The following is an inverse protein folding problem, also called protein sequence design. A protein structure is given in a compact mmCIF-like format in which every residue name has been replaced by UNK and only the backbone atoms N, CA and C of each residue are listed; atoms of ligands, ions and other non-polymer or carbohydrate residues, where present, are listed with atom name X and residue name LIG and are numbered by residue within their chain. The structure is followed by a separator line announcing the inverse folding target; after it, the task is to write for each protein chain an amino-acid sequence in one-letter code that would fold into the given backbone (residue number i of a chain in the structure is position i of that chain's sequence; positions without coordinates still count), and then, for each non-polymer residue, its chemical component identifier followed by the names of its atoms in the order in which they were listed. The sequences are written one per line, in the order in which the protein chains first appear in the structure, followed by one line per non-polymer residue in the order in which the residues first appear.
data_IF_484428818379
#
_entry.id   IF_484428818379
#
_cell.length_a   1.000
_cell.length_b   1.000
_cell.length_c   1.000
_cell.angle_alpha   90.00
_cell.angle_beta   90.00
_cell.angle_gamma   90.00
#
_symmetry.space_group_name_H-M   'P 1'
#
loop_
_entity.id
_entity.type
_entity.pdbx_description
1 polymer ?
#
# COMPACT_ATOMS: atom_id res chain seq x y z
N UNK A 1 -9.99 25.10 13.02
CA UNK A 1 -10.63 24.19 11.99
C UNK A 1 -12.22 24.99 12.11
N UNK A 2 -12.74 25.35 10.60
CA UNK A 2 -13.98 25.58 10.91
C UNK A 2 -15.41 24.45 11.39
N UNK A 3 -16.36 24.92 11.83
CA UNK A 3 -17.02 23.51 12.48
C UNK A 3 -17.81 23.10 11.53
N UNK A 4 -17.73 21.81 11.37
CA UNK A 4 -18.22 20.98 10.33
C UNK A 4 -19.79 21.44 10.75
N UNK A 5 -20.44 21.41 9.29
CA UNK A 5 -22.46 21.31 9.80
C UNK A 5 -22.80 20.23 10.17
N UNK A 6 -24.11 19.87 11.12
CA UNK A 6 -24.59 18.58 11.06
C UNK A 6 -24.74 17.83 9.83
N UNK A 7 -25.02 18.41 8.65
CA UNK A 7 -25.32 18.02 7.48
C UNK A 7 -23.88 17.31 6.82
N UNK A 8 -22.92 18.06 6.83
CA UNK A 8 -21.62 17.40 6.28
C UNK A 8 -21.26 16.53 7.09
N UNK A 9 -21.65 16.42 8.82
CA UNK A 9 -21.08 15.32 9.21
C UNK A 9 -21.79 13.69 9.31
N UNK A 10 -23.34 13.86 8.58
CA UNK A 10 -23.98 12.82 8.53
C UNK A 10 -23.92 12.45 7.26
N UNK A 11 -23.33 13.34 6.29
CA UNK A 11 -22.71 12.83 4.99
C UNK A 11 -21.66 12.21 5.37
N UNK A 12 -20.76 12.45 6.23
CA UNK A 12 -19.37 11.99 6.51
C UNK A 12 -20.06 10.27 6.63
N UNK A 13 -20.71 10.35 7.89
CA UNK A 13 -21.17 8.89 8.84
C UNK A 13 -21.76 8.05 7.58
N UNK A 14 -22.43 8.39 6.68
CA UNK A 14 -23.54 7.92 5.61
C UNK A 14 -21.97 6.93 4.63
N UNK A 15 -21.32 8.16 4.32
CA UNK A 15 -20.07 7.30 3.27
C UNK A 15 -19.15 6.91 3.84
N UNK A 16 -19.25 6.70 5.52
CA UNK A 16 -18.75 5.49 5.88
C UNK A 16 -19.17 4.13 5.68
N UNK A 17 -20.61 4.11 6.27
CA UNK A 17 -21.34 3.03 6.34
C UNK A 17 -21.64 2.25 4.68
N UNK A 18 -21.43 3.10 3.44
CA UNK A 18 -21.50 2.78 2.19
C UNK A 18 -19.76 1.77 2.18
N UNK A 19 -18.50 2.76 2.30
CA UNK A 19 -17.80 2.05 2.22
C UNK A 19 -17.06 0.51 3.39
N UNK A 20 -17.83 0.80 4.00
CA UNK A 20 -17.69 -0.76 4.87
C UNK A 20 -18.86 -1.83 4.61
N UNK A 21 -19.88 -1.65 4.48
CA UNK A 21 -20.60 -2.55 3.48
C UNK A 21 -19.88 -2.80 2.31
N UNK A 22 -19.04 -2.21 1.64
CA UNK A 22 -18.84 -2.38 0.12
C UNK A 22 -17.40 -3.27 0.49
N UNK A 23 -16.70 -2.84 1.46
CA UNK A 23 -15.74 -4.06 1.72
C UNK A 23 -15.84 -5.19 2.20
N UNK A 24 -17.29 -5.41 3.01
CA UNK A 24 -17.78 -6.62 3.30
C UNK A 24 -18.10 -7.33 1.82
N UNK A 25 -18.53 -7.01 0.56
CA UNK A 25 -19.25 -7.46 -0.40
C UNK A 25 -17.70 -7.55 -1.00
N UNK A 26 -16.43 -7.12 -1.36
CA UNK A 26 -15.52 -7.86 -1.43
C UNK A 26 -14.76 -8.89 -0.79
N UNK A 27 -15.19 -9.40 0.21
CA UNK A 27 -15.35 -9.94 1.00
C UNK A 27 -16.24 -11.75 0.13
N UNK A 28 -16.99 -11.44 0.01
CA UNK A 28 -18.06 -12.56 -0.64
C UNK A 28 -18.02 -12.38 -2.16
N UNK A 29 -18.04 -11.19 -2.99
CA UNK A 29 -18.38 -11.71 -4.29
C UNK A 29 -16.93 -10.70 -4.82
N UNK A 30 -15.57 -10.41 -4.43
CA UNK A 30 -14.65 -9.91 -4.90
C UNK A 30 -15.05 -8.51 -5.55
N UNK A 31 -13.69 -8.16 -5.94
CA UNK A 31 -13.71 -6.46 -6.24
C UNK A 31 -14.87 -6.72 -8.07
N UNK A 32 -14.32 -7.12 -8.79
CA UNK A 32 -15.51 -7.56 -9.98
C UNK A 32 -16.80 -7.77 -9.78
N UNK A 33 -17.48 -8.44 -9.03
CA UNK A 33 -18.58 -8.53 -7.82
C UNK A 33 -19.38 -7.48 -7.56
N UNK A 34 -18.15 -6.34 -7.09
CA UNK A 34 -19.00 -5.00 -6.23
C UNK A 34 -20.24 -4.17 -7.09
N UNK A 35 -21.70 -3.64 -6.25
CA UNK A 35 -22.66 -3.40 -6.76
C UNK A 35 -22.98 -2.62 -5.61
N UNK A 36 -23.26 -0.91 -5.84
CA UNK A 36 -23.70 -0.32 -5.89
C UNK A 36 -25.53 -0.68 -5.56
N UNK A 37 -26.16 -1.28 -5.74
CA UNK A 37 -27.39 -1.42 -5.78
C UNK A 37 -27.53 -2.45 -4.70
N UNK A 38 -26.47 -3.06 -4.65
CA UNK A 38 -26.60 -4.11 -3.26
C UNK A 38 -26.29 -3.56 -1.67
N UNK A 39 -25.21 -2.59 -2.27
CA UNK A 39 -24.48 -1.71 -0.95
C UNK A 39 -26.36 -0.95 -0.53
N UNK A 40 -26.92 -0.58 -1.37
CA UNK A 40 -28.55 0.50 -1.14
C UNK A 40 -29.14 -0.34 -0.67
N UNK A 41 -29.59 -1.70 -1.06
CA UNK A 41 -30.25 -2.48 -0.26
C UNK A 41 -29.89 -3.06 1.10
N UNK A 42 -28.87 -3.02 1.52
CA UNK A 42 -28.39 -3.46 3.20
C UNK A 42 -28.63 -2.23 3.56
N UNK A 43 -28.37 -1.26 2.97
CA UNK A 43 -28.60 -0.18 4.15
C UNK A 43 -29.95 0.54 4.11
N UNK A 44 -31.40 -0.43 3.31
CA UNK A 44 -32.27 0.03 3.33
C UNK A 44 -32.72 1.88 2.80
N UNK A 45 -31.66 1.67 1.62
CA UNK A 45 -31.59 3.11 0.73
C UNK A 45 -32.16 3.01 -0.63
N UNK A 46 -33.13 3.74 -1.44
CA UNK A 46 -33.00 3.57 -2.65
C UNK A 46 -32.09 3.79 -3.79
N UNK A 47 -31.55 3.22 -4.61
CA UNK A 47 -30.63 2.84 -5.46
C UNK A 47 -30.57 4.45 -5.96
N UNK A 48 -31.64 5.07 -6.11
CA UNK A 48 -31.21 6.83 -7.10
C UNK A 48 -30.58 7.48 -5.79
N UNK A 49 -30.85 7.35 -4.67
CA UNK A 49 -30.13 8.08 -3.46
C UNK A 49 -28.62 7.53 -3.63
N UNK A 50 -28.65 6.05 -3.40
CA UNK A 50 -26.76 5.95 -3.34
C UNK A 50 -25.86 6.80 -4.37
N UNK A 51 -26.74 6.89 -5.53
CA UNK A 51 -25.47 7.68 -6.88
C UNK A 51 -25.66 9.18 -6.18
N UNK A 52 -26.13 9.79 -5.10
CA UNK A 52 -25.51 10.85 -5.04
C UNK A 52 -24.39 10.98 -4.09
N UNK A 53 -24.19 10.00 -3.40
CA UNK A 53 -22.38 9.46 -2.69
C UNK A 53 -21.58 8.91 -3.68
N UNK A 54 -22.19 7.93 -4.46
CA UNK A 54 -21.27 7.31 -5.28
C UNK A 54 -22.32 7.21 -6.71
N UNK A 55 -21.23 8.23 -7.26
CA UNK A 55 -22.07 8.55 -8.88
C UNK A 55 -21.80 7.08 -9.78
N UNK A 56 -20.93 6.25 -9.85
CA UNK A 56 -20.89 4.70 -10.26
C UNK A 56 -20.36 3.99 -9.25
N UNK A 57 -19.93 2.97 -10.17
CA UNK A 57 -19.53 1.57 -9.24
C UNK A 57 -18.25 1.83 -9.15
N UNK A 58 -17.32 2.88 -10.30
CA UNK A 58 -16.06 3.03 -10.10
C UNK A 58 -15.43 3.17 -8.85
N UNK A 59 -16.30 5.22 -9.03
CA UNK A 59 -16.01 5.91 -8.03
C UNK A 59 -15.98 5.41 -6.87
N UNK A 60 -16.49 4.22 -6.65
CA UNK A 60 -17.18 3.78 -4.99
C UNK A 60 -15.33 2.81 -4.96
N UNK A 61 -15.37 2.17 -5.95
CA UNK A 61 -13.68 1.41 -6.20
C UNK A 61 -12.83 2.40 -5.68
N UNK A 62 -12.41 3.62 -6.56
CA UNK A 62 -11.35 4.60 -6.38
C UNK A 62 -11.36 4.82 -4.82
N UNK A 63 -12.73 5.09 -4.14
CA UNK A 63 -12.58 5.39 -2.74
C UNK A 63 -12.42 4.26 -1.73
N UNK A 64 -12.35 2.82 -1.88
CA UNK A 64 -11.54 1.67 -1.31
C UNK A 64 -10.65 1.68 -1.80
N UNK A 65 -10.15 1.72 -2.97
CA UNK A 65 -8.61 1.82 -3.26
C UNK A 65 -7.88 2.60 -2.42
N UNK A 66 -8.09 4.06 -2.38
CA UNK A 66 -7.50 5.05 -1.51
C UNK A 66 -7.78 4.78 -0.12
N UNK A 67 -8.57 4.32 0.58
CA UNK A 67 -8.66 4.26 1.86
C UNK A 67 -8.06 2.94 2.51
N UNK A 68 -8.04 1.73 1.58
CA UNK A 68 -6.93 0.43 1.65
C UNK A 68 -5.42 1.10 1.83
N UNK A 69 -4.83 1.85 0.49
CA UNK A 69 -3.71 2.60 0.69
C UNK A 69 -3.48 3.69 1.67
N UNK A 70 -4.46 4.29 1.92
CA UNK A 70 -3.92 5.32 3.11
C UNK A 70 -3.98 4.12 4.71
N UNK A 71 -4.56 3.07 4.52
CA UNK A 71 -4.55 2.48 5.99
C UNK A 71 -3.25 1.33 5.89
N UNK A 72 -3.33 1.32 4.63
CA UNK A 72 -1.85 0.69 4.87
C UNK A 72 -0.42 1.45 4.90
N UNK A 73 -0.77 2.97 4.36
CA UNK A 73 0.47 3.62 4.34
C UNK A 73 0.63 3.88 5.71
N UNK A 74 -0.74 3.79 6.85
CA UNK A 74 -0.90 4.44 7.86
C UNK A 74 0.13 3.46 8.63
N UNK A 75 -0.33 1.85 8.83
CA UNK A 75 0.88 0.62 9.50
C UNK A 75 2.15 0.85 9.16
N UNK A 76 2.90 1.52 8.05
CA UNK A 76 3.66 1.85 7.58
C UNK A 76 4.53 2.46 8.27
N UNK A 77 3.70 3.90 8.23
CA UNK A 77 4.27 4.92 9.09
C UNK A 77 4.51 4.70 10.30
N UNK A 78 3.33 4.02 10.87
CA UNK A 78 3.11 4.19 12.66
C UNK A 78 4.44 3.11 12.83
N UNK A 79 5.18 2.00 12.15
CA UNK A 79 6.24 0.97 12.77
C UNK A 79 6.80 1.62 12.37
N UNK A 80 7.80 2.89 11.61
CA UNK A 80 8.84 3.30 11.65
C UNK A 80 8.77 4.06 12.49
N UNK A 81 9.96 3.75 14.02
CA UNK A 81 10.26 4.51 14.92
C UNK A 81 11.78 5.00 14.17
N UNK A 82 11.97 6.68 14.05
CA UNK A 82 13.38 7.21 13.60
C UNK A 82 14.85 7.05 14.46
N UNK A 83 14.45 6.20 15.46
CA UNK A 83 15.26 6.18 16.54
C UNK A 83 15.77 4.89 16.92
N UNK A 84 15.32 3.80 15.69
CA UNK A 84 15.78 2.88 16.21
C UNK A 84 16.91 2.23 14.83
N UNK A 85 17.40 1.34 15.14
CA UNK A 85 18.88 1.25 14.03
C UNK A 85 18.27 0.64 12.43
N UNK A 86 18.69 1.65 11.46
CA UNK A 86 18.06 1.38 10.11
C UNK A 86 17.83 -0.35 10.01
N UNK A 87 17.99 -1.16 9.90
CA UNK A 87 17.91 -2.69 9.80
C UNK A 87 16.19 -2.75 10.38
N UNK A 88 16.49 -2.35 11.83
CA UNK A 88 15.18 -2.94 12.86
C UNK A 88 13.90 -1.85 11.98
N UNK A 89 14.04 -0.78 11.36
CA UNK A 89 12.94 0.60 10.77
C UNK A 89 12.59 -0.66 9.69
N UNK A 90 13.59 -0.69 8.88
CA UNK A 90 13.25 -1.70 7.83
C UNK A 90 12.26 -3.04 8.09
N UNK A 91 12.61 -3.88 8.91
CA UNK A 91 11.86 -4.94 9.12
C UNK A 91 10.43 -4.63 9.59
N UNK A 92 10.66 -4.04 10.39
CA UNK A 92 9.54 -3.41 11.09
C UNK A 92 8.28 -2.99 9.97
N UNK A 93 8.78 -2.00 9.35
CA UNK A 93 7.75 -1.79 8.31
C UNK A 93 7.79 -2.78 7.55
N UNK A 94 8.58 -3.49 7.03
CA UNK A 94 8.16 -4.89 6.26
C UNK A 94 6.99 -5.96 6.35
N UNK A 95 6.92 -5.94 8.26
CA UNK A 95 6.12 -6.84 9.00
C UNK A 95 4.82 -6.11 9.36
N UNK A 96 4.80 -4.64 9.34
CA UNK A 96 3.70 -4.63 9.63
C UNK A 96 2.57 -3.92 8.38
N UNK A 97 3.36 -4.18 7.21
CA UNK A 97 2.79 -4.26 5.58
C UNK A 97 2.04 -5.65 5.55
N UNK A 98 2.80 -6.90 6.06
CA UNK A 98 2.29 -7.95 6.03
C UNK A 98 1.19 -8.14 6.66
N UNK A 99 1.80 -7.75 8.59
CA UNK A 99 0.51 -8.18 9.30
C UNK A 99 -1.14 -7.39 8.89
N UNK A 100 -0.59 -6.02 8.49
CA UNK A 100 -2.12 -5.36 7.36
C UNK A 100 -2.65 -6.45 6.47
N UNK A 101 -1.73 -6.82 5.61
CA UNK A 101 -2.09 -7.58 4.04
C UNK A 101 -3.15 -8.67 4.95
N UNK A 102 -2.51 -9.88 5.93
CA UNK A 102 -2.71 -10.78 6.39
C UNK A 102 -4.68 -10.25 7.20
N UNK A 103 -4.71 -9.32 7.54
CA UNK A 103 -5.71 -8.98 8.75
C UNK A 103 -6.93 -8.41 7.56
N UNK A 104 -6.73 -8.06 6.42
CA UNK A 104 -7.33 -7.57 5.35
C UNK A 104 -6.67 -8.02 4.28
N UNK A 105 -7.12 -9.20 3.81
CA UNK A 105 -6.79 -9.50 2.82
C UNK A 105 -7.43 -9.58 1.55
N UNK A 106 -8.41 -8.97 1.72
CA UNK A 106 -9.73 -8.72 0.25
C UNK A 106 -9.60 -7.24 0.32
N UNK A 107 -8.99 -6.45 0.74
CA UNK A 107 -8.60 -5.32 0.80
C UNK A 107 -7.12 -4.93 -0.24
N UNK A 108 -6.18 -6.50 0.76
CA UNK A 108 -4.82 -5.98 -0.19
C UNK A 108 -5.44 -6.66 -1.45
N UNK A 109 -5.97 -7.76 -1.99
CA UNK A 109 -6.75 -8.59 -3.16
C UNK A 109 -7.18 -7.27 -4.09
N UNK A 110 -7.66 -6.10 -3.65
CA UNK A 110 -7.95 -4.87 -4.60
C UNK A 110 -7.00 -4.25 -4.53
N UNK A 111 -5.82 -4.06 -3.85
CA UNK A 111 -4.88 -3.14 -4.27
C UNK A 111 -3.57 -3.92 -5.17
N UNK A 112 -3.59 -4.97 -4.95
CA UNK A 112 -2.20 -5.56 -5.29
C UNK A 112 -2.93 -6.86 -6.19
N UNK A 113 -4.04 -7.38 -5.73
CA UNK A 113 -4.36 -8.62 -6.97
C UNK A 113 -4.43 -8.48 -8.64
N UNK A 114 -5.28 -8.98 -9.16
CA UNK A 114 -5.92 -9.18 -10.72
C UNK A 114 -6.55 -7.52 -10.67
N UNK A 115 -6.04 -7.15 -11.81
CA UNK A 115 -6.45 -6.02 -12.71
C UNK A 115 -7.91 -6.32 -12.44
N UNK A 116 -8.75 -5.69 -12.10
CA UNK A 116 -10.77 -5.14 -11.97
C UNK A 116 -11.14 -4.68 -13.61
N UNK A 117 -11.47 -5.61 -14.12
CA UNK A 117 -12.03 -5.70 -15.68
C UNK A 117 -12.63 -4.36 -15.73
N UNK A 118 -12.57 -3.56 -16.74
CA UNK A 118 -13.26 -2.11 -17.39
C UNK A 118 -12.84 -0.78 -15.91
N UNK A 119 -12.27 -1.27 -15.24
CA UNK A 119 -11.40 -0.04 -14.24
C UNK A 119 -10.21 0.81 -14.39
N UNK A 120 -9.87 1.69 -14.06
CA UNK A 120 -8.82 2.37 -14.62
C UNK A 120 -8.63 3.32 -13.30
N UNK A 121 -7.69 2.81 -12.42
CA UNK A 121 -7.53 3.94 -11.06
C UNK A 121 -7.17 5.37 -11.44
N UNK A 122 -7.97 6.56 -11.40
CA UNK A 122 -7.44 8.03 -11.77
C UNK A 122 -6.05 8.12 -10.82
N UNK A 123 -5.71 9.53 -11.41
CA UNK A 123 -4.37 10.08 -10.66
C UNK A 123 -4.92 10.22 -9.31
N UNK A 124 -5.77 10.77 -8.58
CA UNK A 124 -5.91 10.86 -7.06
C UNK A 124 -5.55 9.23 -6.09
N UNK A 125 -5.31 8.30 -6.67
CA UNK A 125 -5.25 7.00 -6.50
C UNK A 125 -3.37 7.24 -5.61
N UNK A 126 -2.71 7.85 -6.91
CA UNK A 126 -1.15 8.09 -6.47
C UNK A 126 -0.74 8.37 -5.10
N UNK A 127 -0.80 9.50 -4.67
CA UNK A 127 -0.68 10.10 -3.35
C UNK A 127 -0.71 8.90 -2.21
N UNK A 128 -1.89 8.27 -2.17
CA UNK A 128 -2.00 7.46 -1.13
C UNK A 128 -1.45 5.93 -1.50
N UNK A 129 -0.65 5.70 -2.80
CA UNK A 129 -0.42 4.35 -2.96
C UNK A 129 1.44 4.39 -2.58
N UNK A 130 1.94 5.84 -2.93
CA UNK A 130 3.02 5.90 -2.68
C UNK A 130 3.69 5.83 -1.15
N UNK A 131 2.59 5.79 -0.42
CA UNK A 131 2.98 6.43 1.19
C UNK A 131 4.08 5.13 1.71
N UNK A 132 3.78 3.77 1.43
CA UNK A 132 4.70 2.81 1.89
C UNK A 132 6.09 2.72 1.23
N UNK A 133 6.32 3.40 -0.07
CA UNK A 133 7.38 3.69 -0.28
C UNK A 133 8.05 4.68 0.03
N UNK A 134 6.93 5.65 0.09
CA UNK A 134 8.08 7.54 0.80
C UNK A 134 8.81 6.59 2.46
N UNK A 135 7.55 5.64 2.97
CA UNK A 135 8.61 5.31 4.59
C UNK A 135 9.77 4.67 4.17
N UNK A 136 9.79 3.85 2.89
CA UNK A 136 11.31 2.78 2.57
C UNK A 136 12.10 3.68 2.42
N UNK A 137 11.53 4.95 1.44
CA UNK A 137 12.69 5.89 1.07
C UNK A 137 12.66 6.13 1.91
N UNK A 138 12.81 6.62 3.00
CA UNK A 138 13.02 8.05 4.23
C UNK A 138 13.86 6.98 4.58
N UNK A 139 13.96 6.17 5.11
CA UNK A 139 14.71 5.12 5.82
C UNK A 139 16.11 5.29 4.78
N UNK A 140 15.87 4.63 3.55
CA UNK A 140 16.70 4.72 2.63
C UNK A 140 17.68 6.27 2.57
N UNK A 141 17.07 7.49 2.25
CA UNK A 141 17.50 8.44 2.91
C UNK A 141 18.31 8.78 4.03
N UNK A 142 17.88 8.09 5.12
CA UNK A 142 18.95 8.34 6.41
C UNK A 142 19.63 7.49 6.35
N UNK A 143 20.11 6.64 5.64
CA UNK A 143 20.92 5.32 5.50
C UNK A 143 22.20 5.89 4.63
N UNK A 144 21.37 6.88 3.63
CA UNK A 144 22.34 7.77 2.85
C UNK A 144 23.52 8.80 4.06
N UNK A 145 22.47 9.76 4.57
CA UNK A 145 23.13 11.12 5.41
C UNK A 145 23.76 10.32 6.56
N UNK A 146 23.67 9.00 7.29
CA UNK A 146 24.85 8.59 8.04
C UNK A 146 26.04 7.85 7.67
N UNK A 147 25.86 7.63 5.84
CA UNK A 147 26.88 6.62 5.80
C UNK A 147 26.88 5.81 5.02
N UNK A 148 25.80 5.11 5.44
CA UNK A 148 25.79 4.03 5.69
C UNK A 148 25.25 2.97 5.17
N UNK A 149 24.97 3.35 3.22
CA UNK A 149 25.05 2.96 2.01
C UNK A 149 26.33 2.71 1.66
N UNK A 150 26.82 1.70 1.02
CA UNK A 150 27.60 1.37 0.19
C UNK A 150 27.93 2.00 -0.81
N UNK A 151 29.14 2.61 -1.30
CA UNK A 151 28.97 2.81 -2.62
C UNK A 151 29.82 1.81 -3.66
N UNK A 152 28.46 1.00 -4.40
CA UNK A 152 29.01 -0.06 -4.84
C UNK A 152 28.87 0.46 -6.08
N UNK A 153 29.62 0.45 -7.76
CA UNK A 153 29.62 0.88 -8.43
C UNK A 153 28.60 -0.05 -8.87
N UNK A 154 27.53 0.22 -9.48
CA UNK A 154 26.32 0.10 -10.33
C UNK A 154 26.23 0.68 -11.41
N UNK A 155 25.51 -0.33 -12.57
CA UNK A 155 24.78 0.15 -13.76
C UNK A 155 23.55 1.18 -13.43
N UNK A 156 23.61 2.53 -13.34
CA UNK A 156 22.54 3.51 -13.52
C UNK A 156 22.12 3.05 -14.84
N UNK A 157 20.79 3.01 -15.41
CA UNK A 157 20.40 2.63 -16.69
C UNK A 157 19.48 3.90 -16.84
N UNK A 158 19.56 4.73 -16.06
CA UNK A 158 18.35 5.85 -16.48
C UNK A 158 16.93 6.04 -16.60
N UNK A 159 16.03 4.20 -16.12
CA UNK A 159 15.01 4.02 -16.33
C UNK A 159 14.23 4.52 -15.24
N UNK A 160 14.81 5.15 -14.52
CA UNK A 160 13.39 5.34 -12.83
C UNK A 160 13.55 6.68 -13.57
N UNK A 161 12.00 7.09 -13.30
CA UNK A 161 11.27 8.53 -13.00
C UNK A 161 12.08 9.62 -12.28
N UNK A 162 11.39 10.73 -12.44
CA UNK A 162 11.35 11.56 -11.47
C UNK A 162 10.79 11.49 -10.00
N UNK A 163 9.66 10.98 -10.41
CA UNK A 163 8.60 10.77 -9.63
C UNK A 163 8.42 9.73 -8.50
N UNK A 164 9.15 8.13 -9.34
CA UNK A 164 9.47 7.20 -8.31
C UNK A 164 10.93 7.52 -7.69
N UNK A 165 11.97 8.83 -8.06
CA UNK A 165 13.18 9.01 -6.98
C UNK A 165 13.02 9.86 -6.38
N UNK A 166 11.53 10.59 -6.40
CA UNK A 166 10.90 11.37 -5.69
C UNK A 166 10.90 10.58 -4.35
N UNK A 167 9.59 9.46 -4.43
CA UNK A 167 9.02 8.50 -3.67
C UNK A 167 10.33 7.59 -2.80
N UNK A 168 11.17 7.48 -3.77
CA UNK A 168 12.69 6.65 -3.13
C UNK A 168 13.63 7.31 -2.27
N UNK A 169 13.18 8.33 -1.21
CA UNK A 169 14.71 8.78 -0.91
C UNK A 169 14.44 10.48 -1.65
N UNK A 170 14.05 11.07 -1.75
CA UNK A 170 14.49 12.73 -2.91
C UNK A 170 15.87 12.94 -3.16
N UNK A 171 15.97 13.74 -2.53
CA UNK A 171 17.16 14.40 -4.04
C UNK A 171 18.68 14.34 -3.21
N UNK A 172 18.36 13.41 -2.66
CA UNK A 172 20.07 13.10 -1.82
C UNK A 172 21.03 12.60 -2.26
N UNK A 173 22.49 13.39 -2.34
CA UNK A 173 22.90 13.12 -3.51
C UNK A 173 23.83 11.50 -3.36
N UNK A 174 23.60 10.83 -2.34
CA UNK A 174 23.89 9.67 -2.29
C UNK A 174 23.12 8.82 -2.54
N UNK A 175 22.31 8.85 -2.71
CA UNK A 175 21.10 7.96 -3.75
C UNK A 175 20.69 8.34 -5.29
N UNK A 176 22.06 7.96 -5.95
CA UNK A 176 22.15 7.48 -6.91
C UNK A 176 21.31 6.54 -7.53
N UNK A 177 21.04 6.32 -9.31
CA UNK A 177 19.93 5.60 -9.36
C UNK A 177 20.17 4.11 -9.41
N UNK A 178 21.57 3.36 -8.88
CA UNK A 178 21.48 2.05 -8.32
C UNK A 178 20.80 2.19 -7.47
N UNK A 179 21.36 2.74 -6.14
CA UNK A 179 20.14 2.43 -4.86
C UNK A 179 18.99 2.91 -4.94
N UNK A 180 18.54 3.90 -5.84
CA UNK A 180 16.92 3.87 -6.71
C UNK A 180 16.23 2.49 -7.11
N UNK A 181 17.17 1.93 -8.12
CA UNK A 181 16.75 1.00 -8.57
C UNK A 181 16.79 -0.34 -7.81
N UNK A 182 18.01 -0.93 -6.80
CA UNK A 182 17.48 -1.42 -6.12
C UNK A 182 16.41 -1.06 -4.48
N UNK A 183 16.19 -0.09 -4.25
CA UNK A 183 15.18 0.14 -3.88
C UNK A 183 13.79 -0.51 -4.16
N UNK A 184 13.54 0.13 -5.48
CA UNK A 184 12.36 -0.29 -6.30
C UNK A 184 12.23 -1.91 -6.39
N UNK A 185 13.74 -2.44 -6.53
CA UNK A 185 13.19 -4.07 -6.23
C UNK A 185 13.07 -4.43 -4.93
N UNK A 186 13.69 -3.61 -3.66
CA UNK A 186 13.47 -4.33 -2.67
C UNK A 186 11.63 -3.77 -2.30
N UNK A 187 11.15 -3.12 -2.88
CA UNK A 187 9.84 -2.66 -2.69
C UNK A 187 8.87 -3.58 -3.19
N UNK A 188 9.45 -4.05 -4.71
CA UNK A 188 8.46 -5.26 -5.48
C UNK A 188 8.97 -6.32 -4.80
N UNK A 189 9.97 -6.73 -4.03
CA UNK A 189 10.48 -8.03 -3.31
C UNK A 189 9.86 -8.15 -2.14
N UNK A 190 9.26 -7.02 -1.58
CA UNK A 190 8.04 -7.25 0.05
C UNK A 190 6.95 -7.35 -0.70
N UNK A 191 5.95 -6.68 -1.64
CA UNK A 191 4.50 -6.66 -2.13
C UNK A 191 4.48 -8.59 -2.87
N UNK A 192 5.58 -8.80 -3.49
CA UNK A 192 5.51 -9.77 -4.14
C UNK A 192 5.79 -11.14 -3.05
N UNK A 193 6.49 -11.69 -2.12
CA UNK A 193 6.51 -11.87 -0.96
C UNK A 193 5.14 -12.06 -0.09
N UNK A 194 4.51 -11.12 0.25
CA UNK A 194 3.18 -10.83 0.54
C UNK A 194 2.46 -11.63 -0.13
N UNK A 195 2.43 -10.93 -1.60
CA UNK A 195 1.19 -11.69 -2.24
C UNK A 195 1.43 -12.92 -2.56
N UNK A 196 2.28 -13.76 -2.29
CA UNK A 196 2.85 -15.14 -2.57
C UNK A 196 2.43 -15.79 -1.63
N UNK A 197 2.75 -15.44 -0.58
CA UNK A 197 1.57 -15.61 1.22
C UNK A 197 0.56 -15.76 0.91
N UNK A 198 -0.35 -14.67 0.57
CA UNK A 198 -1.40 -14.69 0.67
C UNK A 198 -2.35 -15.48 -0.15
N UNK A 199 -2.18 -15.14 -1.24
CA UNK A 199 -2.35 -16.17 -2.71
C UNK A 199 -1.84 -17.57 -2.81
N UNK A 200 -1.73 -18.42 -1.45
CA UNK A 200 -1.17 -19.77 -1.30
C UNK A 200 0.46 -20.12 -2.12
N UNK A 201 1.10 -19.45 -2.92
CA UNK A 201 1.81 -19.52 -3.91
C UNK A 201 3.22 -20.66 -2.90
N UNK A 202 3.20 -20.45 -1.77
CA UNK A 202 4.08 -20.86 -1.10
C UNK A 202 3.55 -22.04 -0.48
N UNK A 203 2.45 -22.85 -0.68
CA UNK A 203 1.96 -23.74 -0.20
C UNK A 203 2.79 -25.07 -0.40
N UNK A 204 3.65 -25.88 0.32
CA UNK A 204 4.19 -27.04 0.00
C UNK A 204 5.42 -26.43 -0.38
N UNK A 205 6.00 -25.40 -0.39
CA UNK A 205 7.14 -25.05 -0.75
C UNK A 205 8.15 -24.26 0.77
N UNK A 206 7.38 -23.90 1.51
CA UNK A 206 8.19 -22.84 2.55
C UNK A 206 7.41 -23.59 4.21
N UNK A 207 8.38 -24.22 4.96
CA UNK A 207 7.47 -24.57 6.15
C UNK A 207 7.37 -23.55 7.23
N UNK A 208 7.93 -22.79 7.16
CA UNK A 208 7.80 -21.58 8.33
C UNK A 208 7.60 -20.23 7.17
N UNK A 209 6.07 -19.96 7.09
CA UNK A 209 6.33 -18.43 6.38
C UNK A 209 6.64 -17.28 6.66
N UNK A 210 7.09 -17.28 8.68
CA UNK A 210 7.65 -15.97 9.48
C UNK A 210 8.71 -16.07 9.76
N UNK A 211 9.50 -17.01 9.66
CA UNK A 211 10.77 -17.33 9.54
C UNK A 211 11.41 -16.92 8.20
N UNK A 212 10.70 -17.46 7.16
CA UNK A 212 10.75 -17.42 5.60
C UNK A 212 11.06 -15.84 5.34
N UNK A 213 9.07 -15.05 5.72
CA UNK A 213 9.37 -13.59 5.40
C UNK A 213 10.50 -12.84 6.04
N UNK A 214 11.15 -13.18 7.04
CA UNK A 214 11.74 -12.20 8.12
C UNK A 214 13.42 -12.50 7.63
N UNK A 215 13.79 -13.55 6.46
CA UNK A 215 14.90 -13.22 6.08
C UNK A 215 14.90 -12.94 4.94
N UNK A 216 13.88 -13.57 3.59
CA UNK A 216 13.68 -12.23 2.93
C UNK A 216 13.46 -11.16 3.14
N UNK A 217 13.22 -10.08 3.97
CA UNK A 217 13.21 -8.96 4.08
C UNK A 217 14.64 -8.70 4.62
N UNK A 218 15.65 -9.35 4.77
CA UNK A 218 17.02 -9.19 5.88
C UNK A 218 17.74 -9.39 4.04
N UNK A 219 17.19 -10.10 3.42
CA UNK A 219 18.16 -10.09 2.18
C UNK A 219 17.64 -9.03 1.33
N UNK A 220 16.50 -8.26 1.10
CA UNK A 220 16.11 -7.34 0.40
C UNK A 220 16.75 -5.89 1.28
N UNK A 221 17.28 -5.83 2.50
CA UNK A 221 17.61 -4.96 3.22
C UNK A 221 18.95 -5.06 2.64
N UNK A 222 19.99 -6.39 2.95
CA UNK A 222 21.14 -6.25 2.40
C UNK A 222 21.73 -5.84 1.07
N UNK A 223 20.14 -5.92 -0.10
CA UNK A 223 20.08 -5.58 -1.71
C UNK A 223 20.41 -3.60 -1.46
N UNK A 224 19.76 -3.31 -0.72
CA UNK A 224 19.99 -1.85 -0.68
C UNK A 224 20.75 -1.23 0.12
N UNK A 225 22.03 -1.96 0.84
CA UNK A 225 22.80 -1.98 1.50
C UNK A 225 22.53 -1.14 3.34
N UNK A 226 21.27 -2.03 3.51
CA UNK A 226 20.93 -1.41 4.95
C UNK A 226 22.03 -2.95 5.95
#
# INVERSE_FOLDING_TARGET
MPPTTARARARAELTAEITELARAQLATVGAAGLSLRAVARELGMASSAMYRYFPSRDDLLTQLIIEGYDALGTAAEDADDPTAPLLDRWLAVCRAVREWARSHPHEYALLYGSPVPGYAAPQDTVPAATRVGVVLGRILGDAARAGALPVAPGRSTGTITPEVAGVLGGEHPALDDTVRTRGLLAWSGLFGTVSFELFGHFVGAVTDADAFFDDAMRDLAGLVGL
#
